data_IF_365679876320
#
_entry.id   IF_365679876320
#
_cell.length_a   1.000
_cell.length_b   1.000
_cell.length_c   1.000
_cell.angle_alpha   90.00
_cell.angle_beta   90.00
_cell.angle_gamma   90.00
#
_symmetry.space_group_name_H-M   'P 1'
#
loop_
_entity.id
_entity.type
_entity.pdbx_description
1 polymer ?
#
# COMPACT_ATOMS: atom_id res chain seq x y z
N UNK A 1 19.45 23.14 -2.49
CA UNK A 1 18.05 22.85 -3.43
C UNK A 1 17.30 21.52 -2.28
N UNK A 2 16.26 21.54 -2.04
CA UNK A 2 15.46 20.28 -1.50
C UNK A 2 15.29 19.66 -2.54
N UNK A 3 15.76 18.10 -1.83
CA UNK A 3 15.77 17.03 -2.67
C UNK A 3 14.62 15.99 -1.75
N UNK A 4 13.92 14.98 -2.19
CA UNK A 4 13.30 14.19 -1.69
C UNK A 4 14.31 13.04 -1.37
N UNK A 5 13.95 12.32 0.14
CA UNK A 5 14.79 10.93 -0.32
C UNK A 5 13.67 9.84 0.44
N UNK A 6 14.10 8.60 0.42
CA UNK A 6 13.55 7.72 1.32
C UNK A 6 14.45 7.11 2.25
N UNK A 7 14.06 7.91 3.35
CA UNK A 7 14.78 7.53 4.56
C UNK A 7 14.56 5.93 5.31
N UNK A 8 13.16 5.45 5.38
CA UNK A 8 13.30 4.16 5.67
C UNK A 8 11.94 3.50 5.21
N UNK A 9 12.06 2.53 5.41
CA UNK A 9 10.84 1.36 4.64
C UNK A 9 10.92 0.46 5.69
N UNK A 10 9.14 0.51 6.29
CA UNK A 10 8.92 -1.10 6.64
C UNK A 10 7.56 -2.00 6.24
N UNK A 11 7.65 -2.87 6.90
CA UNK A 11 6.22 -3.90 6.20
C UNK A 11 5.58 -4.57 7.33
N UNK A 12 4.28 -4.57 6.90
CA UNK A 12 3.22 -5.82 7.82
C UNK A 12 2.48 -7.22 7.16
N UNK A 13 2.99 -8.08 7.42
CA UNK A 13 2.02 -8.78 6.85
C UNK A 13 1.04 -9.40 7.85
N UNK A 14 -0.04 -10.01 7.52
CA UNK A 14 -0.77 -10.69 8.46
C UNK A 14 -0.59 -11.95 9.12
N UNK A 15 -0.76 -12.48 10.18
CA UNK A 15 -0.97 -13.33 11.04
C UNK A 15 -1.03 -15.52 10.39
N UNK A 16 -2.32 -14.96 9.06
CA UNK A 16 -2.79 -16.15 8.78
C UNK A 16 -2.16 -16.29 7.38
N UNK A 17 -1.49 -17.47 7.68
CA UNK A 17 -0.93 -17.88 6.19
C UNK A 17 -2.08 -18.93 5.43
N UNK A 18 -2.00 -18.67 3.86
CA UNK A 18 -2.75 -20.41 2.84
C UNK A 18 -1.61 -20.30 1.98
N UNK A 19 -1.34 -21.94 2.42
CA UNK A 19 -0.02 -22.50 1.77
C UNK A 19 -0.44 -22.39 0.42
N UNK A 20 -0.15 -23.23 -0.98
CA UNK A 20 -0.45 -24.00 -1.55
C UNK A 20 -1.10 -25.23 -1.52
N UNK A 21 -0.89 -26.10 -0.45
CA UNK A 21 -1.34 -26.89 0.51
C UNK A 21 -2.92 -26.59 0.59
N UNK A 22 -2.93 -26.13 1.26
CA UNK A 22 -4.70 -25.15 1.73
C UNK A 22 -5.19 -25.26 0.54
N UNK A 23 -4.51 -24.36 -0.15
CA UNK A 23 -5.48 -24.32 -1.69
C UNK A 23 -6.13 -25.51 -2.75
N UNK A 24 -4.94 -26.49 -2.28
CA UNK A 24 -5.08 -27.58 -3.12
C UNK A 24 -6.07 -28.83 -2.12
N UNK A 25 -6.26 -28.35 -1.16
CA UNK A 25 -6.99 -29.17 -0.27
C UNK A 25 -8.76 -28.53 -0.24
N UNK A 26 -8.85 -27.24 -1.04
CA UNK A 26 -10.54 -26.61 -1.10
C UNK A 26 -10.25 -27.00 -2.82
N UNK A 27 -8.98 -27.33 -3.57
CA UNK A 27 -9.40 -27.24 -5.21
C UNK A 27 -8.52 -28.51 -5.81
N UNK A 28 -8.85 -29.93 -5.22
CA UNK A 28 -8.39 -30.85 -5.65
C UNK A 28 -7.54 -31.50 -7.13
N UNK A 29 -8.39 -30.71 -7.75
CA UNK A 29 -7.72 -30.58 -9.55
C UNK A 29 -6.51 -30.05 -9.96
N UNK A 30 -5.81 -29.53 -8.79
CA UNK A 30 -4.62 -28.60 -8.91
C UNK A 30 -3.65 -29.30 -7.82
N UNK A 31 -2.56 -29.48 -8.30
CA UNK A 31 -1.33 -30.04 -7.48
C UNK A 31 -0.71 -28.53 -6.90
N UNK A 32 -0.51 -29.06 -5.79
CA UNK A 32 1.01 -28.01 -5.49
C UNK A 32 1.90 -27.61 -5.78
N UNK A 33 2.77 -28.70 -6.96
CA UNK A 33 3.77 -28.11 -7.88
C UNK A 33 2.88 -27.28 -9.29
N UNK A 34 2.04 -27.69 -9.77
CA UNK A 34 1.45 -26.84 -10.75
C UNK A 34 0.79 -24.91 -10.55
N UNK A 35 0.94 -24.94 -8.90
CA UNK A 35 0.64 -23.81 -8.22
C UNK A 35 2.03 -22.87 -8.39
N UNK A 36 2.84 -23.63 -7.55
CA UNK A 36 4.64 -23.04 -7.53
C UNK A 36 5.07 -23.09 -8.94
N UNK A 37 5.06 -23.38 -9.77
CA UNK A 37 5.77 -23.77 -10.95
C UNK A 37 4.97 -22.34 -12.08
N UNK A 38 3.75 -22.21 -11.77
CA UNK A 38 3.03 -21.20 -12.19
C UNK A 38 3.35 -19.77 -12.16
N UNK A 39 3.39 -19.69 -10.43
CA UNK A 39 3.47 -18.34 -9.59
C UNK A 39 4.15 -18.54 -9.38
N UNK A 40 5.52 -18.91 -8.83
CA UNK A 40 6.34 -18.47 -7.98
C UNK A 40 5.86 -18.17 -6.19
N UNK A 41 4.80 -18.57 -6.45
CA UNK A 41 4.33 -18.47 -4.77
C UNK A 41 3.37 -19.60 -4.18
N UNK A 42 4.36 -19.80 -2.68
CA UNK A 42 3.96 -20.94 -1.72
C UNK A 42 3.23 -20.28 -0.80
N UNK A 43 3.49 -19.54 0.05
CA UNK A 43 2.70 -18.87 0.77
C UNK A 43 2.06 -17.49 0.77
N UNK A 44 0.42 -17.36 1.02
CA UNK A 44 0.23 -15.82 0.96
C UNK A 44 -0.12 -15.68 2.53
N UNK A 45 -0.07 -14.41 3.13
CA UNK A 45 -0.48 -13.58 4.06
C UNK A 45 -2.36 -13.20 4.51
N UNK A 46 -3.04 -13.26 4.93
CA UNK A 46 -4.29 -12.90 4.79
C UNK A 46 -4.38 -12.43 6.18
N UNK A 47 -5.65 -11.45 5.53
CA UNK A 47 -6.04 -10.39 6.72
C UNK A 47 -6.74 -11.10 7.74
N UNK A 48 -7.47 -11.20 8.71
CA UNK A 48 -8.36 -11.39 9.98
C UNK A 48 -9.45 -10.84 9.21
N UNK A 49 -10.40 -11.19 9.42
CA UNK A 49 -12.41 -10.69 9.11
C UNK A 49 -12.31 -9.25 9.35
N UNK A 50 -11.95 -9.12 10.56
CA UNK A 50 -12.22 -7.60 10.88
C UNK A 50 -10.79 -6.84 11.06
N UNK A 51 -9.49 -7.32 10.03
CA UNK A 51 -8.69 -6.50 9.85
C UNK A 51 -8.69 -5.77 8.36
N UNK A 52 -8.70 -4.32 8.19
CA UNK A 52 -8.33 -3.91 7.40
C UNK A 52 -7.26 -3.43 6.96
N UNK A 53 -7.40 -2.73 5.51
CA UNK A 53 -5.88 -2.63 5.00
C UNK A 53 -5.16 -1.09 5.53
N UNK A 54 -6.12 -0.71 6.57
CA UNK A 54 -5.54 0.58 7.18
C UNK A 54 -4.35 -0.50 8.57
N UNK A 55 -5.46 -1.29 8.85
CA UNK A 55 -4.51 -2.28 9.87
C UNK A 55 -3.14 -2.44 9.70
N UNK A 56 -2.68 -2.86 8.47
CA UNK A 56 -2.12 -3.57 7.98
C UNK A 56 -0.70 -2.08 7.93
N UNK A 57 -1.34 -1.39 7.28
CA UNK A 57 -0.28 0.06 7.33
C UNK A 57 0.05 0.39 8.66
N UNK A 58 -0.93 0.35 9.75
CA UNK A 58 -0.90 1.04 10.74
C UNK A 58 0.11 0.19 11.45
N UNK A 59 0.29 -0.99 11.42
CA UNK A 59 1.25 -1.88 12.09
C UNK A 59 2.68 -1.71 11.36
N UNK A 60 2.40 -1.59 9.68
CA UNK A 60 4.04 -1.30 9.24
C UNK A 60 4.63 0.06 9.71
N UNK A 61 3.45 1.18 9.93
CA UNK A 61 4.05 2.67 10.55
C UNK A 61 4.42 1.92 12.19
N UNK A 62 3.93 1.73 12.46
CA UNK A 62 4.30 1.07 14.06
C UNK A 62 5.28 0.60 14.31
N UNK A 63 6.10 -0.22 13.07
CA UNK A 63 7.10 -0.81 13.50
C UNK A 63 8.24 0.27 13.02
N UNK A 64 7.89 0.88 11.79
CA UNK A 64 8.88 2.08 11.25
C UNK A 64 9.05 3.12 12.73
N UNK A 65 8.69 3.15 13.49
CA UNK A 65 8.59 4.15 14.53
C UNK A 65 9.38 3.58 15.63
N UNK A 66 9.24 2.17 16.14
CA UNK A 66 9.92 1.33 16.92
C UNK A 66 11.59 1.32 16.31
N UNK A 67 11.59 2.00 14.69
CA UNK A 67 12.79 1.60 14.36
C UNK A 67 13.99 3.26 14.41
N UNK A 68 13.05 4.29 15.13
CA UNK A 68 13.50 5.59 15.76
C UNK A 68 13.10 6.77 14.85
N UNK A 69 11.81 6.28 13.93
CA UNK A 69 11.07 7.43 13.28
C UNK A 69 10.51 8.15 14.27
N UNK A 70 10.75 9.47 14.03
CA UNK A 70 9.74 10.16 15.52
C UNK A 70 8.42 10.86 14.84
N UNK A 71 7.24 10.63 14.87
CA UNK A 71 6.10 10.59 14.74
C UNK A 71 5.31 11.75 14.78
N UNK A 72 6.41 12.50 15.44
CA UNK A 72 5.69 14.01 15.45
C UNK A 72 6.34 15.06 14.23
N UNK A 73 7.37 14.44 14.03
CA UNK A 73 8.44 15.08 12.57
C UNK A 73 7.31 14.85 11.68
N UNK A 74 6.05 14.00 11.31
CA UNK A 74 5.49 13.80 10.31
C UNK A 74 4.54 15.00 10.11
N UNK A 75 4.63 15.52 8.61
CA UNK A 75 3.83 16.64 8.09
C UNK A 75 2.93 16.54 7.07
N UNK A 76 2.69 15.30 6.86
CA UNK A 76 2.06 14.44 5.70
C UNK A 76 1.94 13.00 5.52
N UNK A 77 0.58 13.11 5.51
CA UNK A 77 -0.02 11.18 5.01
C UNK A 77 -0.25 10.84 3.88
N UNK A 78 -0.03 9.96 3.04
CA UNK A 78 -0.29 9.45 2.24
C UNK A 78 -0.83 8.17 2.17
N UNK A 79 -2.04 7.96 1.65
CA UNK A 79 -2.77 6.18 1.97
C UNK A 79 -2.99 5.65 0.47
N UNK A 80 -1.89 4.87 0.06
CA UNK A 80 -2.60 4.44 -1.24
C UNK A 80 -3.10 3.01 -1.26
N UNK A 81 -4.75 2.50 -1.22
CA UNK A 81 -5.34 1.58 -1.08
C UNK A 81 -6.63 1.50 -2.25
N UNK A 82 -6.87 0.52 -2.39
CA UNK A 82 -7.96 0.05 -3.13
C UNK A 82 -8.84 -0.85 -2.11
N UNK A 83 -8.45 -0.82 -0.82
CA UNK A 83 -9.68 -1.35 -0.25
C UNK A 83 -9.85 -0.43 1.02
N UNK A 84 -10.50 0.97 1.24
CA UNK A 84 -10.75 1.44 2.72
C UNK A 84 -11.58 1.40 3.25
N UNK A 85 -10.98 1.72 4.31
CA UNK A 85 -12.11 1.41 5.73
C UNK A 85 -13.63 1.75 5.04
N UNK A 86 -14.09 2.97 4.76
CA UNK A 86 -15.23 3.31 4.11
C UNK A 86 -14.84 4.42 3.17
N UNK A 87 -16.26 4.00 2.59
CA UNK A 87 -16.49 5.61 1.50
C UNK A 87 -16.27 6.57 2.28
N UNK A 88 -16.53 7.02 3.63
CA UNK A 88 -16.36 8.51 3.57
C UNK A 88 -16.43 7.90 5.69
N UNK A 89 -15.23 8.57 6.38
CA UNK A 89 -14.38 9.77 5.92
C UNK A 89 -12.99 8.58 5.07
N UNK A 90 -11.94 9.82 4.95
CA UNK A 90 -10.99 9.15 4.47
C UNK A 90 -10.15 8.56 5.25
N UNK A 91 -9.94 7.27 4.94
CA UNK A 91 -8.72 6.23 5.82
C UNK A 91 -7.24 7.09 6.45
N UNK A 92 -6.68 7.76 5.68
CA UNK A 92 -5.72 8.62 6.25
C UNK A 92 -5.76 9.25 7.55
N UNK A 93 -7.19 10.24 7.10
CA UNK A 93 -7.51 10.85 8.26
C UNK A 93 -7.63 10.17 9.51
N UNK A 94 -8.14 8.96 9.61
CA UNK A 94 -8.28 8.16 10.52
C UNK A 94 -6.95 7.24 11.25
N UNK A 95 -5.85 7.28 9.99
CA UNK A 95 -4.86 6.63 10.24
C UNK A 95 -3.77 8.21 10.55
N UNK A 96 -4.29 9.26 10.70
CA UNK A 96 -3.30 10.13 11.11
C UNK A 96 -3.67 10.38 12.63
N UNK A 97 -4.87 9.97 13.13
CA UNK A 97 -5.34 10.04 14.63
C UNK A 97 -5.19 8.33 15.18
N UNK A 98 -4.68 7.65 14.54
CA UNK A 98 -4.60 6.05 14.96
C UNK A 98 -3.20 6.01 15.42
N UNK A 99 -2.31 6.73 14.23
CA UNK A 99 -0.64 6.68 14.71
C UNK A 99 -0.64 7.84 15.30
N UNK A 100 -1.36 9.02 15.79
CA UNK A 100 -0.86 10.18 16.28
C UNK A 100 0.19 11.25 16.04
N UNK A 101 -0.07 11.04 14.66
CA UNK A 101 0.57 12.30 13.63
C UNK A 101 0.12 13.33 13.92
N UNK A 102 0.80 14.49 14.44
CA UNK A 102 0.29 15.69 14.72
C UNK A 102 -1.17 16.31 13.67
N UNK A 103 -2.09 16.86 14.18
CA UNK A 103 -2.87 17.72 13.22
C UNK A 103 -2.44 18.90 12.37
N UNK A 104 -1.62 18.79 12.51
CA UNK A 104 -1.01 19.76 11.31
C UNK A 104 -1.04 19.34 10.12
N UNK A 105 -0.91 17.70 10.07
CA UNK A 105 -0.19 16.90 9.06
C UNK A 105 -1.26 17.26 8.21
N UNK A 106 -0.78 17.26 7.01
CA UNK A 106 -1.96 17.04 5.41
C UNK A 106 -2.46 15.16 5.74
N UNK A 107 -3.09 14.63 5.30
CA UNK A 107 -4.01 13.77 4.82
C UNK A 107 -4.61 13.30 3.58
N UNK A 108 -4.40 12.02 2.72
CA UNK A 108 -5.29 11.86 1.93
C UNK A 108 -5.07 10.33 1.64
N UNK A 109 -5.96 9.91 1.29
CA UNK A 109 -6.63 8.93 0.10
C UNK A 109 -6.05 8.62 -1.02
N UNK A 110 -5.54 7.69 -1.95
CA UNK A 110 -5.10 7.82 -3.57
C UNK A 110 -5.78 6.49 -4.05
N UNK A 111 -6.60 5.73 -4.75
CA UNK A 111 -6.91 4.74 -5.20
C UNK A 111 -5.43 4.24 -6.69
N UNK A 112 -4.95 3.67 -6.70
CA UNK A 112 -4.42 2.95 -7.11
C UNK A 112 -3.87 1.40 -6.69
N UNK A 113 -3.68 0.59 -7.49
CA UNK A 113 -2.77 -0.92 -6.90
C UNK A 113 -1.70 -1.24 -7.33
N UNK A 114 -0.97 -1.84 -8.31
CA UNK A 114 0.33 -2.45 -8.65
C UNK A 114 0.99 -0.94 -8.93
N UNK A 115 0.62 0.01 -9.49
CA UNK A 115 1.51 1.01 -9.83
C UNK A 115 1.73 2.28 -8.48
N UNK A 116 1.03 2.03 -7.24
CA UNK A 116 0.62 3.48 -6.23
C UNK A 116 1.56 3.50 -5.76
N UNK A 117 2.68 2.69 -5.36
CA UNK A 117 3.90 2.86 -5.01
C UNK A 117 4.70 3.99 -5.53
N UNK A 118 4.85 3.78 -6.54
CA UNK A 118 5.98 4.90 -7.83
C UNK A 118 5.04 6.03 -8.25
N UNK A 119 3.72 6.24 -8.39
CA UNK A 119 2.79 7.44 -7.74
C UNK A 119 2.74 8.13 -7.02
N UNK A 120 2.86 7.25 -5.88
CA UNK A 120 3.17 8.06 -4.12
C UNK A 120 4.71 8.49 -3.83
N UNK A 121 5.46 7.78 -4.25
CA UNK A 121 6.72 8.20 -4.08
C UNK A 121 6.98 9.45 -5.32
N UNK A 122 6.34 9.85 -6.46
CA UNK A 122 6.09 11.03 -7.29
C UNK A 122 5.43 12.08 -6.66
N UNK A 123 4.11 11.70 -5.56
CA UNK A 123 3.38 12.53 -5.08
C UNK A 123 4.07 13.20 -4.05
N UNK A 124 4.45 12.37 -3.12
CA UNK A 124 5.55 12.33 -2.10
C UNK A 124 7.31 13.49 -2.15
N UNK A 125 7.88 13.43 -4.13
CA UNK A 125 8.49 14.45 -3.99
C UNK A 125 8.13 15.71 -4.28
N UNK A 126 6.57 15.67 -4.82
CA UNK A 126 6.01 17.42 -5.59
C UNK A 126 6.46 17.59 -3.81
N UNK A 127 5.24 17.57 -3.01
CA UNK A 127 4.99 17.95 -1.62
C UNK A 127 6.25 18.38 -1.16
N UNK A 128 7.76 17.83 -0.94
CA UNK A 128 9.20 17.80 -0.12
C UNK A 128 9.75 18.64 -1.31
N UNK A 129 9.56 18.92 -2.56
CA UNK A 129 11.16 19.99 -3.49
C UNK A 129 10.15 20.72 -3.75
N UNK A 130 8.56 21.12 -3.37
CA UNK A 130 7.80 22.02 -3.14
C UNK A 130 7.87 23.47 -2.07
N UNK A 131 8.20 22.56 -1.13
CA UNK A 131 8.41 22.77 0.61
C UNK A 131 7.06 22.78 1.50
N UNK A 132 5.98 22.12 0.51
CA UNK A 132 4.55 21.89 1.04
C UNK A 132 4.43 20.87 2.06
N UNK A 133 5.59 20.13 2.43
CA UNK A 133 5.86 18.84 3.64
C UNK A 133 7.88 18.80 3.59
N UNK A 134 7.94 18.36 4.82
CA UNK A 134 9.14 17.92 5.25
C UNK A 134 9.29 16.81 5.33
N UNK A 135 8.50 16.03 5.76
CA UNK A 135 8.55 14.47 5.63
C UNK A 135 7.18 14.04 5.58
N UNK A 136 7.31 13.16 4.96
CA UNK A 136 6.13 12.71 4.49
C UNK A 136 5.83 11.16 4.82
N UNK A 137 4.66 10.34 5.17
CA UNK A 137 4.56 9.33 5.49
C UNK A 137 4.14 9.04 4.39
N UNK A 138 4.50 7.79 3.54
CA UNK A 138 4.04 6.92 2.73
C UNK A 138 3.52 5.76 3.21
N UNK A 139 2.00 5.60 3.42
CA UNK A 139 1.87 4.15 3.39
C UNK A 139 0.69 3.56 2.40
N UNK A 140 0.88 1.73 2.33
CA UNK A 140 0.66 1.42 1.35
C UNK A 140 -0.08 0.13 2.06
N UNK A 141 -1.51 -0.38 1.99
CA UNK A 141 -2.32 -1.26 2.70
C UNK A 141 -2.82 -1.71 1.43
N UNK A 142 -3.36 -3.39 1.53
CA UNK A 142 -4.10 -4.17 0.93
C UNK A 142 -4.97 -5.20 1.08
N UNK A 143 -5.86 -5.33 1.18
CA UNK A 143 -6.71 -6.86 1.64
C UNK A 143 -7.49 -7.36 0.69
N UNK A 144 -7.02 -7.69 -1.02
CA UNK A 144 -7.38 -8.00 -1.93
C UNK A 144 -8.49 -9.50 -1.45
N UNK A 145 -7.93 -10.54 -0.60
CA UNK A 145 -8.18 -11.19 -0.27
C UNK A 145 -9.86 -11.65 0.16
N UNK A 146 -10.63 -10.22 0.67
CA UNK A 146 -11.66 -9.68 0.88
C UNK A 146 -12.58 -9.27 0.12
N UNK A 147 -12.00 -9.17 -1.39
CA UNK A 147 -12.64 -9.25 -2.16
C UNK A 147 -12.33 -10.43 -3.52
N UNK A 148 -11.62 -11.03 -3.34
CA UNK A 148 -11.46 -12.64 -4.50
C UNK A 148 -13.63 -13.53 -3.85
N UNK A 149 -13.66 -14.04 -4.75
CA UNK A 149 -14.91 -14.93 -5.01
C UNK A 149 -14.01 -16.35 -4.62
N UNK A 150 -14.70 -16.94 -3.41
CA UNK A 150 -14.11 -18.16 -2.74
C UNK A 150 -14.12 -19.48 -3.67
N UNK A 151 -14.17 -19.46 -4.85
CA UNK A 151 -14.19 -20.06 -5.80
C UNK A 151 -13.35 -19.62 -7.28
N UNK A 152 -12.83 -18.46 -7.10
CA UNK A 152 -11.72 -17.59 -8.28
C UNK A 152 -10.15 -18.49 -7.95
N UNK A 153 -10.52 -19.30 -8.43
CA UNK A 153 -8.43 -20.14 -8.24
C UNK A 153 -7.57 -19.45 -8.66
N UNK A 154 -7.98 -18.92 -9.84
CA UNK A 154 -6.70 -17.88 -10.60
C UNK A 154 -6.23 -16.93 -9.86
N UNK A 155 -6.59 -15.83 -9.18
CA UNK A 155 -6.49 -14.99 -8.15
C UNK A 155 -6.24 -15.44 -6.56
N UNK A 156 -6.90 -16.49 -6.00
CA UNK A 156 -6.20 -17.03 -5.24
C UNK A 156 -5.23 -17.73 -4.96
N UNK A 157 -4.65 -17.91 -6.00
CA UNK A 157 -3.20 -18.51 -5.75
C UNK A 157 -2.41 -17.38 -6.38
N UNK A 158 -2.77 -16.16 -6.66
CA UNK A 158 -1.59 -14.84 -6.54
C UNK A 158 -2.25 -13.84 -5.60
N UNK A 159 -2.94 -13.54 -4.94
CA UNK A 159 -3.00 -12.36 -4.04
C UNK A 159 -2.70 -13.07 -2.48
N UNK A 160 -1.79 -12.20 -2.33
CA UNK A 160 -2.03 -11.79 -0.31
C UNK A 160 -1.93 -10.18 0.26
N UNK A 161 -2.19 -9.98 0.98
CA UNK A 161 -2.86 -9.11 1.77
C UNK A 161 -1.27 -8.61 2.93
N UNK A 162 -1.13 -7.44 2.77
CA UNK A 162 -0.14 -6.27 3.15
C UNK A 162 -0.12 -5.11 3.57
N UNK A 163 0.76 -4.65 4.24
CA UNK A 163 1.01 -2.80 4.38
C UNK A 163 2.59 -2.77 4.61
N UNK A 164 2.56 -1.16 4.19
CA UNK A 164 3.44 -1.16 3.90
C UNK A 164 4.00 0.42 4.73
N UNK A 165 5.26 1.19 5.10
CA UNK A 165 5.04 2.26 5.67
C UNK A 165 6.86 2.88 4.98
N UNK A 166 6.43 4.17 4.37
CA UNK A 166 7.79 4.80 3.81
C UNK A 166 8.10 6.35 4.17
N UNK A 167 8.94 6.48 5.21
CA UNK A 167 9.34 7.84 5.42
C UNK A 167 10.00 8.43 4.08
N UNK A 168 9.48 9.59 3.54
CA UNK A 168 10.04 10.09 2.51
C UNK A 168 10.48 11.64 3.43
N UNK A 169 11.78 12.04 3.20
CA UNK A 169 11.73 13.56 3.60
C UNK A 169 12.35 14.48 2.74
N UNK A 170 12.82 15.77 2.79
CA UNK A 170 13.93 16.78 2.38
C UNK A 170 14.72 16.63 2.67
N UNK A 171 15.98 16.43 2.15
CA UNK A 171 17.08 16.77 2.11
C UNK A 171 17.35 17.91 1.51
N UNK A 172 18.73 18.83 2.22
CA UNK A 172 19.38 19.38 1.54
C UNK A 172 20.87 19.13 0.80
N UNK A 173 20.37 19.42 -0.54
CA UNK A 173 21.10 18.77 -1.63
C UNK A 173 21.77 20.07 -1.94
N UNK A 174 23.01 19.63 -2.17
CA UNK A 174 24.20 20.67 -2.93
C UNK A 174 23.85 20.91 -5.00
N UNK A 175 24.44 22.42 -4.93
CA UNK A 175 24.38 22.30 -6.30
C UNK A 175 25.23 21.73 -7.07
N UNK A 176 24.18 20.44 -8.41
CA UNK A 176 24.35 19.76 -9.06
C UNK A 176 24.34 18.68 -8.64
N UNK A 177 23.94 18.55 -7.59
CA UNK A 177 24.00 17.26 -6.75
C UNK A 177 22.23 16.17 -7.67
N UNK A 178 22.71 15.08 -8.29
CA UNK A 178 21.60 14.01 -9.11
C UNK A 178 20.50 14.24 -8.19
N UNK A 179 19.42 13.88 -8.72
CA UNK A 179 18.23 13.26 -7.93
C UNK A 179 18.11 12.38 -6.81
N UNK A 180 17.77 12.01 -5.73
CA UNK A 180 17.46 11.40 -4.64
C UNK A 180 16.62 10.58 -5.34
N UNK A 181 15.45 10.75 -5.66
CA UNK A 181 13.92 9.81 -5.96
C UNK A 181 14.00 10.33 -7.51
N UNK A 182 13.86 9.97 -8.32
CA UNK A 182 13.23 10.07 -10.00
C UNK A 182 14.74 10.04 -10.97
N UNK A 183 14.39 10.45 -11.89
CA UNK A 183 12.97 10.78 -12.42
C UNK A 183 11.97 9.55 -12.61
N UNK A 184 10.99 10.18 -12.93
CA UNK A 184 9.89 9.02 -12.93
C UNK A 184 9.31 8.94 -14.68
N UNK A 185 8.49 8.16 -14.76
CA UNK A 185 8.19 7.45 -16.03
C UNK A 185 6.63 6.70 -15.68
N UNK A 186 5.68 7.92 -15.98
CA UNK A 186 4.01 7.28 -15.76
C UNK A 186 3.27 6.86 -16.85
N UNK A 187 2.76 6.22 -16.62
CA UNK A 187 1.37 5.30 -17.94
C UNK A 187 0.30 5.42 -17.64
N UNK A 188 -0.80 5.35 -18.50
CA UNK A 188 -2.04 4.73 -17.96
C UNK A 188 -3.06 4.69 -19.53
N UNK A 189 -3.52 3.19 -19.07
CA UNK A 189 -4.20 2.87 -20.49
C UNK A 189 -5.47 2.70 -19.96
N UNK A 190 -6.60 3.35 -20.14
CA UNK A 190 -7.92 3.27 -19.65
C UNK A 190 -9.07 2.19 -20.12
N UNK A 191 -8.38 2.13 -21.24
CA UNK A 191 -9.09 0.59 -22.37
C UNK A 191 -8.78 -0.45 -22.17
N UNK A 192 -7.89 -0.66 -21.43
CA UNK A 192 -7.66 -1.99 -20.23
C UNK A 192 -8.74 -2.01 -18.88
N UNK A 193 -9.71 -1.24 -18.46
CA UNK A 193 -10.51 -1.13 -17.54
C UNK A 193 -11.42 -2.55 -17.05
N UNK A 194 -11.43 -2.94 -18.16
CA UNK A 194 -12.40 -4.31 -18.32
C UNK A 194 -11.29 -5.91 -17.39
N UNK A 195 -10.43 -5.69 -17.77
CA UNK A 195 -9.27 -6.70 -17.42
C UNK A 195 -9.24 -7.51 -16.62
N UNK A 196 -9.59 -6.01 -15.12
CA UNK A 196 -8.72 -5.96 -14.02
C UNK A 196 -9.93 -5.18 -13.19
N UNK A 197 -10.96 -5.53 -12.20
CA UNK A 197 -12.05 -5.13 -12.08
C UNK A 197 -12.73 -5.53 -10.75
N UNK A 198 -13.31 -4.73 -9.63
CA UNK A 198 -14.52 -5.39 -9.25
C UNK A 198 -15.69 -4.18 -9.63
N UNK A 199 -16.54 -5.16 -10.08
CA UNK A 199 -17.51 -4.92 -11.41
C UNK A 199 -18.76 -4.15 -10.49
N UNK A 200 -18.98 -4.54 -9.16
CA UNK A 200 -20.17 -3.97 -8.18
C UNK A 200 -19.84 -3.94 -6.53
N UNK A 201 -20.52 -3.05 -6.43
CA UNK A 201 -20.13 -2.54 -4.98
C UNK A 201 -19.78 -1.26 -4.22
N UNK A 202 -19.86 -0.31 -5.66
CA UNK A 202 -19.24 0.55 -6.04
C UNK A 202 -21.18 2.17 -6.45
N UNK A 203 -20.39 2.80 -6.95
CA UNK A 203 -21.83 3.74 -7.48
C UNK A 203 -21.82 3.30 -8.95
N UNK A 204 -21.19 3.00 -9.63
CA UNK A 204 -21.01 2.57 -11.19
C UNK A 204 -22.15 1.61 -11.79
N UNK A 205 -22.06 0.58 -10.44
CA UNK A 205 -23.34 -0.99 -9.96
C UNK A 205 -23.27 -1.44 -8.74
N UNK A 206 -24.15 -0.35 -8.26
CA UNK A 206 -24.17 -0.35 -6.42
C UNK A 206 -24.34 -1.84 -6.24
#
# INVERSE_FOLDING_TARGET
MKSAAIAAVEYYLPEKTVSNGDLTREFPDWSVQKIADKTGIDVRHIAADGECSSDLAAAAAEKLFREGVDRTTIDYLLFCTQSPDYFLPTSACLLQQRLRIPTSAGALDFNLGCSGYVYGLGVAKGLLETGQASRVLLLTGETYSKMLAPQDRSVRTLFGDGGSATLVEAIDAGPGAPPWLGPFVYGTDGTGGRNLIVETGAFRKP
#
